data_IF_806946218299
#
_entry.id   IF_806946218299
#
_cell.length_a   1.000
_cell.length_b   1.000
_cell.length_c   1.000
_cell.angle_alpha   90.00
_cell.angle_beta   90.00
_cell.angle_gamma   90.00
#
_symmetry.space_group_name_H-M   'P 1'
#
loop_
_entity.id
_entity.type
_entity.pdbx_description
1 polymer ?
#
# COMPACT_ATOMS: atom_id res chain seq x y z
N UNK A 1 -1.51 -14.00 -7.73
CA UNK A 1 -0.48 -13.33 -7.56
C UNK A 1 -0.71 -11.13 -7.87
N UNK A 2 -0.39 -10.75 -7.06
CA UNK A 2 -0.48 -9.21 -7.18
C UNK A 2 -0.84 -8.62 -8.61
N UNK A 3 0.46 -8.18 -8.70
CA UNK A 3 1.04 -7.82 -10.06
C UNK A 3 0.13 -8.58 -11.23
N UNK A 4 -0.09 -9.59 -11.59
CA UNK A 4 -0.87 -10.29 -12.31
C UNK A 4 -2.25 -10.01 -12.32
N UNK A 5 -2.98 -9.85 -10.83
CA UNK A 5 -4.15 -9.64 -11.03
C UNK A 5 -4.28 -7.85 -11.53
N UNK A 6 -3.43 -7.61 -11.32
CA UNK A 6 -3.17 -6.01 -11.28
C UNK A 6 -3.31 -5.77 -12.54
N UNK A 7 -2.42 -6.33 -13.26
CA UNK A 7 -1.77 -6.17 -15.23
C UNK A 7 -3.63 -6.53 -16.10
N UNK A 8 -3.75 -7.52 -15.15
CA UNK A 8 -5.41 -8.05 -15.96
C UNK A 8 -7.26 -6.98 -15.74
N UNK A 9 -6.60 -6.06 -14.00
CA UNK A 9 -7.27 -5.45 -13.77
C UNK A 9 -7.05 -4.01 -14.83
N UNK A 10 -6.11 -3.89 -15.00
CA UNK A 10 -5.38 -2.49 -16.22
C UNK A 10 -6.07 -2.78 -17.52
N UNK A 11 -6.28 -4.28 -18.07
CA UNK A 11 -6.08 -3.96 -19.31
C UNK A 11 -7.96 -3.67 -19.32
N UNK A 12 -8.91 -4.04 -18.40
CA UNK A 12 -10.06 -3.98 -18.15
C UNK A 12 -10.34 -2.53 -18.04
N UNK A 13 -9.81 -1.80 -17.91
CA UNK A 13 -10.29 -0.60 -17.19
C UNK A 13 -9.48 0.89 -17.71
N UNK A 14 -9.66 1.87 -17.72
CA UNK A 14 -9.16 3.08 -18.46
C UNK A 14 -9.11 4.05 -17.12
N UNK A 15 -9.54 4.71 -16.03
CA UNK A 15 -9.57 5.33 -15.25
C UNK A 15 -8.98 5.16 -13.84
N UNK A 16 -9.02 4.01 -12.86
CA UNK A 16 -9.45 3.25 -11.83
C UNK A 16 -7.75 3.40 -11.55
N UNK A 17 -7.32 3.86 -10.42
CA UNK A 17 -6.12 3.88 -10.17
C UNK A 17 -5.56 2.21 -9.38
N UNK A 18 -4.64 2.02 -9.59
CA UNK A 18 -3.79 -0.17 -9.35
C UNK A 18 -3.03 0.78 -8.11
N UNK A 19 -3.03 0.00 -7.18
CA UNK A 19 -2.44 -0.33 -5.73
C UNK A 19 -2.51 -1.87 -5.23
N UNK A 20 -1.15 -2.12 -4.37
CA UNK A 20 -0.93 -3.44 -3.15
C UNK A 20 -1.27 -2.52 -2.37
N UNK A 21 -2.08 -3.35 -1.17
CA UNK A 21 -2.35 -3.38 0.22
C UNK A 21 -1.75 -4.40 0.60
N UNK A 22 -0.50 -4.96 1.08
CA UNK A 22 0.54 -4.56 0.37
C UNK A 22 0.84 -5.90 -0.22
N UNK A 23 2.15 -5.53 -1.16
CA UNK A 23 2.99 -6.38 -1.26
C UNK A 23 3.81 -6.71 -0.57
N UNK A 24 4.30 -7.43 -0.02
CA UNK A 24 5.57 -8.15 0.85
C UNK A 24 6.78 -8.31 -0.52
N UNK A 25 7.36 -7.13 -0.13
CA UNK A 25 8.60 -6.95 -1.15
C UNK A 25 9.63 -7.54 -0.33
N UNK A 26 9.87 -7.80 0.38
CA UNK A 26 11.33 -8.43 1.07
C UNK A 26 11.20 -9.55 0.53
N UNK A 27 10.34 -10.21 -0.02
CA UNK A 27 10.04 -11.62 -0.43
C UNK A 27 10.27 -12.18 -1.74
N UNK A 28 10.40 -10.67 -2.64
CA UNK A 28 10.76 -10.71 -4.23
C UNK A 28 12.11 -10.47 -4.50
N UNK A 29 12.47 -10.72 -5.75
CA UNK A 29 13.72 -9.99 -6.42
C UNK A 29 13.47 -8.45 -6.56
N UNK A 30 14.23 -7.38 -6.11
CA UNK A 30 13.87 -5.48 -6.37
C UNK A 30 14.08 -6.08 -7.77
N UNK A 31 14.90 -6.46 -8.60
CA UNK A 31 14.93 -5.97 -9.79
C UNK A 31 13.79 -6.60 -10.55
N UNK A 32 13.38 -7.89 -11.11
CA UNK A 32 12.08 -8.40 -11.53
C UNK A 32 11.16 -7.02 -10.85
N UNK A 33 11.09 -7.24 -9.35
CA UNK A 33 9.21 -6.64 -9.39
C UNK A 33 9.87 -4.89 -9.44
N UNK A 34 10.93 -3.92 -9.88
CA UNK A 34 10.98 -3.20 -10.93
C UNK A 34 10.30 -3.04 -12.06
N UNK A 35 10.51 -4.31 -12.56
CA UNK A 35 10.23 -4.72 -14.22
C UNK A 35 9.25 -4.60 -14.19
N UNK A 36 8.28 -5.55 -13.73
CA UNK A 36 6.98 -5.50 -13.44
C UNK A 36 5.97 -4.68 -13.04
N UNK A 37 6.33 -3.44 -12.57
CA UNK A 37 5.93 -2.96 -11.78
C UNK A 37 5.69 -1.79 -12.67
N UNK A 38 7.31 -1.49 -13.42
CA UNK A 38 7.31 -0.72 -14.40
C UNK A 38 6.33 -0.75 -16.13
N UNK A 39 6.15 -2.02 -15.78
CA UNK A 39 5.12 -2.80 -16.85
C UNK A 39 4.24 -2.68 -16.78
N UNK A 40 3.40 -2.68 -15.70
CA UNK A 40 2.11 -2.36 -15.08
C UNK A 40 1.90 -0.95 -15.02
N UNK A 41 2.68 -0.33 -15.13
CA UNK A 41 2.56 1.49 -15.04
C UNK A 41 2.26 2.03 -16.23
N UNK A 42 3.15 1.59 -16.95
CA UNK A 42 2.91 1.17 -18.56
C UNK A 42 1.82 0.95 -19.35
N UNK A 43 1.49 -0.13 -18.96
CA UNK A 43 -0.18 -0.64 -19.46
C UNK A 43 -1.00 0.14 -18.95
N UNK A 44 -0.99 0.47 -17.48
CA UNK A 44 -2.10 1.54 -16.99
C UNK A 44 -2.23 2.82 -17.37
N UNK A 45 -0.54 3.07 -18.05
CA UNK A 45 -1.21 4.59 -18.69
C UNK A 45 -0.50 5.26 -17.13
N UNK A 46 0.00 4.95 -16.36
CA UNK A 46 0.58 5.67 -14.93
C UNK A 46 -0.46 5.95 -13.96
N UNK A 47 -0.69 4.86 -13.63
CA UNK A 47 -2.05 4.54 -12.55
C UNK A 47 -1.67 3.88 -11.54
N UNK A 48 -0.33 3.63 -11.32
CA UNK A 48 0.21 2.59 -10.69
C UNK A 48 0.55 3.45 -9.46
N UNK A 49 -0.25 3.16 -8.19
CA UNK A 49 0.59 3.19 -6.65
C UNK A 49 1.19 1.77 -6.10
N UNK A 50 2.31 1.25 -5.79
CA UNK A 50 3.27 0.28 -5.08
C UNK A 50 2.90 0.31 -3.26
N UNK A 51 2.08 -0.33 -2.85
CA UNK A 51 2.16 -0.26 -1.43
C UNK A 51 2.76 -1.31 -0.81
N UNK A 52 4.00 -1.04 -0.03
CA UNK A 52 4.92 -2.59 0.14
C UNK A 52 4.83 -2.86 1.86
N UNK A 53 4.95 -3.73 2.08
CA UNK A 53 5.41 -4.27 3.76
C UNK A 53 6.08 -5.33 3.92
N UNK A 54 6.76 -5.11 5.23
CA UNK A 54 7.79 -6.41 5.44
C UNK A 54 7.15 -8.35 5.57
N UNK A 55 5.68 -8.02 5.95
CA UNK A 55 5.21 -9.13 5.77
C UNK A 55 5.78 -10.17 7.39
N UNK A 56 4.55 -10.70 8.05
CA UNK A 56 4.52 -11.00 9.18
C UNK A 56 4.78 -12.63 9.86
N UNK A 57 4.74 -13.49 8.27
CA UNK A 57 4.42 -14.68 8.40
C UNK A 57 5.86 -15.48 8.26
N UNK A 58 6.54 -15.47 8.45
CA UNK A 58 7.80 -16.72 8.86
C UNK A 58 7.91 -17.67 7.94
N UNK A 59 7.33 -18.54 7.50
CA UNK A 59 6.93 -19.95 6.93
C UNK A 59 6.84 -19.33 5.36
N UNK A 60 6.83 -18.47 5.15
CA UNK A 60 6.20 -17.97 3.79
C UNK A 60 8.07 -17.09 3.51
N UNK A 61 8.84 -16.55 3.63
CA UNK A 61 10.24 -16.52 3.62
C UNK A 61 11.22 -17.97 3.44
N UNK A 62 10.74 -18.55 4.23
CA UNK A 62 11.44 -20.17 4.48
C UNK A 62 11.19 -21.23 3.29
N UNK A 63 9.52 -20.81 2.61
CA UNK A 63 9.46 -21.43 1.48
C UNK A 63 10.16 -20.69 0.10
N UNK A 64 10.22 -19.26 0.33
CA UNK A 64 10.88 -18.98 -0.98
C UNK A 64 12.33 -18.22 -0.25
N UNK A 65 12.84 -18.94 0.15
CA UNK A 65 14.59 -18.84 0.72
C UNK A 65 15.04 -18.03 1.08
N UNK A 66 13.73 -16.64 1.69
CA UNK A 66 14.48 -15.66 2.09
C UNK A 66 14.81 -15.56 3.62
N UNK A 67 15.44 -14.64 4.46
CA UNK A 67 15.74 -15.19 5.65
C UNK A 67 14.90 -13.54 6.05
N UNK A 68 14.09 -14.53 7.31
CA UNK A 68 12.91 -13.68 7.47
C UNK A 68 13.77 -12.21 8.93
N UNK A 69 14.90 -12.78 9.55
CA UNK A 69 15.25 -11.68 10.59
C UNK A 69 16.34 -10.14 9.58
N UNK A 70 16.38 -10.29 8.58
CA UNK A 70 16.66 -9.33 8.00
C UNK A 70 15.87 -8.52 6.84
N UNK A 71 14.60 -9.18 7.12
CA UNK A 71 13.42 -8.68 6.29
C UNK A 71 13.29 -7.23 5.86
N UNK A 72 13.33 -6.31 7.11
CA UNK A 72 13.12 -4.72 6.89
C UNK A 72 13.77 -4.40 6.37
N UNK A 73 15.73 -4.45 6.70
CA UNK A 73 17.06 -4.08 6.51
C UNK A 73 16.85 -4.03 4.64
N UNK A 74 16.60 -5.53 4.21
CA UNK A 74 16.05 -6.15 3.21
C UNK A 74 15.06 -5.06 1.88
N UNK A 75 14.09 -4.47 2.54
CA UNK A 75 13.41 -3.84 2.00
C UNK A 75 13.66 -2.36 1.84
N UNK A 76 14.69 -1.69 2.96
CA UNK A 76 14.61 -0.64 2.95
C UNK A 76 15.70 -0.24 1.20
N UNK A 77 16.82 -1.23 1.26
CA UNK A 77 17.67 -1.47 -0.24
C UNK A 77 16.78 -1.26 -1.28
N UNK A 78 15.65 -2.46 -0.89
CA UNK A 78 14.71 -3.16 -2.38
C UNK A 78 14.35 -1.61 -2.99
N UNK A 79 13.49 -0.52 -1.90
CA UNK A 79 13.17 0.38 -2.21
C UNK A 79 13.46 1.19 -3.09
N UNK A 80 15.06 1.49 -2.29
CA UNK A 80 16.13 2.31 -3.20
C UNK A 80 16.66 1.37 -4.52
N UNK A 81 16.43 0.56 -4.62
CA UNK A 81 17.22 -0.37 -6.36
C UNK A 81 15.94 0.10 -6.97
N UNK A 82 14.55 -0.28 -6.79
CA UNK A 82 13.36 0.13 -7.12
C UNK A 82 13.27 1.31 -7.59
N UNK A 83 13.59 2.56 -7.32
CA UNK A 83 13.68 4.48 -7.13
C UNK A 83 14.44 4.28 -8.27
N UNK A 84 16.06 3.41 -8.00
CA UNK A 84 17.38 3.90 -9.03
C UNK A 84 16.52 3.01 -10.31
N UNK A 85 15.94 2.33 -10.57
CA UNK A 85 15.83 1.38 -11.81
C UNK A 85 14.79 2.48 -12.33
N UNK A 86 13.82 2.72 -12.01
CA UNK A 86 12.65 3.68 -12.95
C UNK A 86 13.29 5.37 -12.99
N UNK A 87 14.10 5.59 -12.63
CA UNK A 87 14.95 7.01 -12.68
C UNK A 87 16.55 7.21 -13.42
N UNK A 88 16.79 5.96 -13.12
CA UNK A 88 18.70 5.91 -13.54
C UNK A 88 18.56 5.30 -15.03
N UNK A 89 19.58 5.21 -16.01
CA UNK A 89 19.70 4.91 -17.12
C UNK A 89 20.32 3.58 -17.15
N UNK A 90 21.19 3.25 -15.74
CA UNK A 90 21.86 2.04 -15.85
C UNK A 90 22.21 2.03 -14.00
N UNK A 91 22.11 1.03 -13.54
CA UNK A 91 22.04 0.57 -12.41
C UNK A 91 22.89 -0.53 -11.92
N UNK A 92 23.75 0.01 -11.30
CA UNK A 92 24.52 -1.33 -10.27
C UNK A 92 24.31 -1.59 -8.66
N UNK A 93 24.58 -2.71 -8.08
CA UNK A 93 24.43 -2.58 -6.45
C UNK A 93 25.75 -3.83 -6.15
N UNK A 94 26.02 -2.91 -5.07
CA UNK A 94 27.38 -3.45 -4.08
C UNK A 94 26.70 -3.37 -2.32
N UNK A 95 26.07 -4.15 -2.11
CA UNK A 95 25.56 -4.15 -0.53
C UNK A 95 25.24 -6.02 0.00
N UNK A 96 25.08 -5.65 0.77
CA UNK A 96 24.65 -7.17 2.24
C UNK A 96 23.66 -7.66 1.44
N UNK A 97 23.15 -7.10 0.32
CA UNK A 97 21.88 -8.01 -0.25
C UNK A 97 21.96 -8.02 -1.64
N UNK A 98 22.43 -7.42 -2.19
CA UNK A 98 22.47 -7.07 -3.80
C UNK A 98 23.89 -6.59 -4.10
N UNK A 99 24.44 -7.47 -5.03
CA UNK A 99 25.26 -7.59 -5.81
C UNK A 99 25.12 -8.04 -7.29
N UNK A 100 25.59 -7.00 -7.89
CA UNK A 100 25.70 -7.18 -9.63
C UNK A 100 25.54 -5.87 -10.14
N UNK A 101 26.64 -6.43 -11.18
CA UNK A 101 27.35 -5.36 -12.65
C UNK A 101 26.42 -4.71 -12.95
N UNK A 102 26.44 -3.23 -13.31
CA UNK A 102 25.55 -2.51 -13.99
C UNK A 102 23.99 -3.11 -15.07
N UNK A 103 23.39 -2.90 -15.03
CA UNK A 103 22.31 -2.90 -15.98
C UNK A 103 21.60 -1.70 -16.11
N UNK A 104 20.55 -1.94 -17.73
CA UNK A 104 19.71 -1.27 -18.03
C UNK A 104 18.16 -1.74 -17.82
N UNK A 105 17.46 -1.10 -17.46
CA UNK A 105 16.41 -1.59 -17.28
C UNK A 105 15.06 -0.28 -18.02
N UNK A 106 14.16 -1.14 -19.12
CA UNK A 106 13.41 -0.71 -20.05
C UNK A 106 12.11 -1.41 -19.72
N UNK A 107 10.92 -0.61 -20.01
CA UNK A 107 10.23 0.90 -20.13
C UNK A 107 10.79 1.13 -18.64
N UNK A 108 11.11 2.51 -18.80
CA UNK A 108 10.83 3.18 -17.43
C UNK A 108 9.21 3.48 -17.23
N UNK A 109 8.41 3.64 -16.09
CA UNK A 109 7.57 4.06 -15.55
C UNK A 109 7.20 5.29 -16.38
N UNK A 110 5.78 5.31 -16.69
CA UNK A 110 5.28 7.01 -16.90
C UNK A 110 5.63 7.75 -16.03
N UNK A 111 5.54 7.28 -14.50
CA UNK A 111 5.57 7.98 -13.37
C UNK A 111 6.93 8.62 -13.10
N UNK A 112 7.97 7.39 -13.66
CA UNK A 112 9.32 7.87 -13.42
C UNK A 112 9.94 7.38 -12.10
N UNK A 113 11.06 8.04 -11.76
CA UNK A 113 11.42 7.96 -10.19
C UNK A 113 10.23 8.59 -9.29
N UNK A 114 9.28 8.96 -9.48
CA UNK A 114 8.08 9.48 -8.59
C UNK A 114 6.68 8.56 -8.63
N UNK A 115 6.83 7.50 -9.09
CA UNK A 115 5.89 6.44 -9.02
C UNK A 115 5.46 6.11 -7.40
N UNK A 116 4.38 6.30 -7.08
CA UNK A 116 4.30 6.42 -5.56
C UNK A 116 4.73 5.02 -4.67
N UNK A 117 5.82 4.71 -3.76
CA UNK A 117 5.99 3.79 -2.73
C UNK A 117 4.78 4.12 -1.51
N UNK A 118 3.95 3.52 -1.01
CA UNK A 118 3.20 3.50 -0.04
C UNK A 118 3.62 2.49 1.17
N UNK A 119 4.15 2.74 2.24
CA UNK A 119 4.16 1.79 3.48
C UNK A 119 3.41 1.40 4.41
N UNK A 120 2.87 0.57 4.51
CA UNK A 120 2.32 -0.76 5.48
C UNK A 120 3.02 -0.71 7.07
N UNK A 121 2.44 -1.00 7.91
CA UNK A 121 2.57 -1.68 9.02
C UNK A 121 2.24 -0.74 10.62
N UNK A 122 2.61 -0.94 11.35
CA UNK A 122 2.34 0.11 12.47
C UNK A 122 3.58 0.10 13.86
N UNK A 123 4.52 -0.75 13.28
CA UNK A 123 6.13 -0.55 14.01
C UNK A 123 6.87 0.38 13.67
N UNK A 124 7.62 1.15 15.22
CA UNK A 124 8.65 2.54 14.54
C UNK A 124 9.21 2.13 13.71
N UNK A 125 9.60 0.85 13.50
CA UNK A 125 10.72 0.83 11.72
C UNK A 125 9.51 1.07 10.61
N UNK A 126 8.82 1.16 11.05
CA UNK A 126 7.80 1.22 9.47
C UNK A 126 7.98 2.62 9.38
N UNK A 127 6.92 3.53 10.61
CA UNK A 127 7.22 5.15 10.32
C UNK A 127 8.26 5.65 10.18
N UNK A 128 9.69 5.39 10.48
CA UNK A 128 10.81 5.45 10.08
C UNK A 128 10.37 5.47 8.57
N UNK A 129 11.11 3.99 8.11
CA UNK A 129 10.95 3.74 6.88
C UNK A 129 9.80 4.48 5.76
N UNK A 130 8.20 4.93 6.50
CA UNK A 130 7.18 5.64 5.69
C UNK A 130 8.39 7.14 5.59
N UNK A 131 8.76 8.08 6.93
CA UNK A 131 9.31 9.08 7.12
C UNK A 131 10.31 8.96 5.51
N UNK A 132 11.51 8.39 5.71
CA UNK A 132 12.93 8.61 4.97
C UNK A 132 12.02 8.02 3.53
N UNK A 133 11.91 7.17 3.39
CA UNK A 133 11.60 6.36 1.91
C UNK A 133 10.35 5.93 1.03
N UNK A 134 9.53 6.11 1.90
CA UNK A 134 8.03 6.27 1.37
C UNK A 134 7.32 7.60 0.73
N UNK A 135 6.44 7.36 0.06
CA UNK A 135 5.39 8.41 -0.05
C UNK A 135 3.64 8.97 0.63
N UNK A 136 3.63 7.07 1.57
CA UNK A 136 2.52 7.24 2.04
C UNK A 136 2.57 6.11 2.81
N UNK A 137 1.90 6.39 4.02
CA UNK A 137 1.39 5.43 4.76
C UNK A 137 0.08 4.32 4.11
N UNK A 138 0.04 3.44 4.90
CA UNK A 138 -1.16 2.41 4.96
C UNK A 138 -1.75 1.88 5.98
N UNK A 139 -1.78 3.32 7.51
CA UNK A 139 -2.34 2.29 8.58
C UNK A 139 -3.40 1.23 8.16
N UNK A 140 -3.42 0.54 9.40
CA UNK A 140 -4.22 -0.40 10.16
C UNK A 140 -5.45 0.02 11.14
N UNK A 141 -6.64 -0.45 10.40
CA UNK A 141 -8.16 -0.17 10.85
C UNK A 141 -8.32 -0.26 12.71
N UNK A 142 -7.48 -1.12 12.86
CA UNK A 142 -7.34 -2.14 14.72
C UNK A 142 -6.35 -0.95 15.61
N UNK A 143 -5.70 0.19 15.13
CA UNK A 143 -4.98 1.09 15.44
C UNK A 143 -6.16 2.01 16.66
N UNK A 144 -5.79 2.13 17.75
CA UNK A 144 -6.24 3.14 18.53
C UNK A 144 -5.89 4.60 18.30
N UNK A 145 -6.44 5.59 18.80
CA UNK A 145 -6.75 6.85 18.12
C UNK A 145 -5.70 7.42 18.82
N UNK A 146 -4.79 7.40 19.18
CA UNK A 146 -3.74 7.95 20.21
C UNK A 146 -2.66 7.40 19.18
N UNK A 147 -2.35 6.07 19.22
CA UNK A 147 -1.49 5.42 18.48
C UNK A 147 -1.48 5.60 16.62
N UNK A 148 -2.31 6.11 15.95
CA UNK A 148 -2.55 6.78 14.91
C UNK A 148 -2.05 8.19 14.72
N UNK A 149 -2.46 8.82 16.08
CA UNK A 149 -1.73 10.60 15.84
C UNK A 149 -0.59 10.35 16.13
N UNK A 150 0.28 9.26 17.21
CA UNK A 150 1.07 9.17 17.65
C UNK A 150 2.49 9.03 16.60
N UNK A 151 1.66 8.27 15.62
CA UNK A 151 2.40 7.57 14.21
C UNK A 151 2.60 8.28 13.17
N UNK A 152 1.68 8.99 13.18
CA UNK A 152 1.15 10.26 11.90
C UNK A 152 2.52 11.05 12.36
N UNK A 153 2.59 11.46 13.58
CA UNK A 153 3.56 12.82 14.09
C UNK A 153 5.15 12.34 13.87
N UNK A 154 5.27 10.79 14.52
CA UNK A 154 6.23 10.39 13.94
C UNK A 154 7.28 10.01 12.69
N UNK A 155 6.19 9.87 11.88
CA UNK A 155 6.45 9.91 10.54
C UNK A 155 6.81 10.80 9.42
N UNK A 156 5.90 12.28 10.37
CA UNK A 156 6.51 13.52 9.56
C UNK A 156 7.60 14.07 10.50
N UNK A 157 8.00 13.92 11.46
CA UNK A 157 9.13 13.94 12.03
C UNK A 157 10.49 13.59 11.48
N UNK A 158 10.25 11.94 11.12
CA UNK A 158 11.17 11.23 9.97
C UNK A 158 11.53 11.87 8.49
N UNK A 159 10.36 12.25 8.26
CA UNK A 159 10.01 13.15 6.70
C UNK A 159 11.19 14.21 6.88
N UNK A 160 10.84 15.43 7.85
CA UNK A 160 11.77 16.43 8.46
C UNK A 160 12.82 16.23 8.75
N UNK A 161 13.48 15.51 9.32
CA UNK A 161 14.62 14.67 9.92
C UNK A 161 16.21 14.09 8.66
N UNK A 162 15.28 13.53 7.53
CA UNK A 162 15.59 13.42 5.97
C UNK A 162 15.56 14.27 5.44
N UNK A 163 15.11 15.45 5.61
CA UNK A 163 15.24 16.79 4.57
C UNK A 163 14.19 17.07 3.52
N UNK A 164 12.83 16.10 3.41
CA UNK A 164 12.02 15.86 3.04
C UNK A 164 10.69 16.60 2.92
N UNK A 165 10.11 16.84 2.05
CA UNK A 165 8.71 17.34 2.89
C UNK A 165 7.41 16.66 3.32
N UNK A 166 7.82 16.91 4.61
CA UNK A 166 6.20 16.52 5.04
C UNK A 166 5.13 16.34 4.83
N UNK A 167 4.71 17.33 4.23
CA UNK A 167 3.49 17.75 3.57
C UNK A 167 3.08 16.64 2.46
N UNK A 168 4.27 16.50 1.61
CA UNK A 168 3.87 15.21 0.37
C UNK A 168 3.61 13.93 0.79
N UNK A 169 3.69 13.66 2.25
CA UNK A 169 3.36 12.01 2.55
C UNK A 169 1.95 11.95 2.70
N UNK A 170 1.57 10.90 2.39
CA UNK A 170 -0.03 10.77 1.73
C UNK A 170 -0.37 9.93 3.23
N UNK A 171 -2.36 9.76 3.46
CA UNK A 171 -2.09 8.86 5.02
C UNK A 171 -3.90 8.36 4.24
N UNK A 172 -3.31 6.65 4.04
CA UNK A 172 -4.63 5.93 4.05
C UNK A 172 -4.88 4.86 5.24
N UNK A 173 -6.38 4.94 5.52
CA UNK A 173 -6.48 3.60 6.36
C UNK A 173 -7.98 3.07 5.84
N UNK A 174 -8.20 1.69 6.40
CA UNK A 174 -9.70 0.64 5.62
C UNK A 174 -10.50 1.63 7.03
N UNK A 175 -11.77 2.05 6.51
CA UNK A 175 -13.00 2.46 7.11
C UNK A 175 -12.54 1.30 8.37
N UNK A 176 -13.26 -0.31 8.12
CA UNK A 176 -13.12 -1.16 9.31
C UNK A 176 -12.68 -2.21 9.17
N UNK A 177 -11.87 -3.36 9.56
CA UNK A 177 -12.46 -4.91 9.38
C UNK A 177 -13.06 -5.04 10.72
N UNK A 178 -13.79 -5.72 10.23
CA UNK A 178 -15.14 -6.32 11.02
C UNK A 178 -14.63 -7.16 11.77
N UNK A 179 -15.40 -7.18 13.31
CA UNK A 179 -14.84 -7.89 14.40
C UNK A 179 -15.22 -9.29 13.81
N UNK A 180 -14.44 -10.60 14.08
CA UNK A 180 -14.94 -11.81 14.19
C UNK A 180 -16.22 -12.12 14.48
N UNK A 181 -16.78 -11.47 15.36
CA UNK A 181 -18.46 -11.72 15.55
C UNK A 181 -19.36 -10.94 15.32
N UNK A 182 -20.89 -11.23 15.35
CA UNK A 182 -22.12 -11.32 14.74
C UNK A 182 -22.00 -9.57 14.19
N UNK A 183 -21.24 -8.84 15.80
CA UNK A 183 -21.81 -7.22 15.72
C UNK A 183 -20.69 -6.86 14.34
N UNK A 184 -20.26 -7.03 14.49
CA UNK A 184 -18.70 -6.51 13.01
C UNK A 184 -19.33 -6.97 11.56
N UNK A 185 -20.23 -8.13 11.85
CA UNK A 185 -20.69 -8.59 10.57
C UNK A 185 -21.43 -7.77 9.50
N UNK A 186 -22.16 -7.14 10.52
CA UNK A 186 -23.39 -5.75 10.21
C UNK A 186 -22.47 -4.18 9.77
N UNK A 187 -20.91 -4.53 9.82
CA UNK A 187 -20.26 -2.70 9.55
C UNK A 187 -20.98 -2.36 8.49
N UNK A 188 -20.93 -2.61 7.36
CA UNK A 188 -21.18 -2.50 6.05
C UNK A 188 -22.54 -2.26 5.68
N UNK A 189 -23.24 -2.77 6.60
CA UNK A 189 -24.77 -2.47 6.51
C UNK A 189 -25.50 -1.06 7.29
N UNK A 190 -24.48 -0.93 8.11
CA UNK A 190 -24.88 0.55 8.57
C UNK A 190 -24.35 1.84 8.43
N UNK A 191 -25.07 2.46 7.84
CA UNK A 191 -24.11 3.48 7.32
C UNK A 191 -24.35 4.54 8.44
N UNK A 192 -24.46 4.74 9.40
CA UNK A 192 -24.34 5.82 10.20
C UNK A 192 -22.92 5.45 11.18
N UNK A 193 -22.53 3.84 10.98
CA UNK A 193 -21.58 3.43 11.81
C UNK A 193 -20.28 3.48 10.36
N UNK A 194 -20.40 3.24 9.13
CA UNK A 194 -19.78 3.76 8.21
C UNK A 194 -19.03 5.21 8.20
N UNK A 195 -20.31 6.43 8.38
CA UNK A 195 -19.85 7.55 8.23
C UNK A 195 -19.20 8.29 9.56
N UNK A 196 -19.03 7.44 10.54
CA UNK A 196 -18.54 7.40 11.99
C UNK A 196 -17.31 7.55 11.48
N UNK A 197 -16.86 6.03 11.71
CA UNK A 197 -15.64 5.71 10.86
C UNK A 197 -15.02 6.70 9.77
N UNK A 198 -15.44 6.76 8.99
CA UNK A 198 -14.96 8.18 8.04
C UNK A 198 -14.57 9.08 8.51
N UNK A 199 -15.74 9.68 9.48
CA UNK A 199 -15.33 10.93 10.24
C UNK A 199 -14.33 10.93 10.91
N UNK A 200 -14.40 9.57 11.51
CA UNK A 200 -12.86 9.45 12.39
C UNK A 200 -11.85 9.35 11.83
N UNK A 201 -11.37 8.73 10.55
CA UNK A 201 -10.46 8.70 9.55
C UNK A 201 -9.86 10.22 9.37
N UNK A 202 -10.65 11.08 8.83
CA UNK A 202 -11.16 12.59 8.16
C UNK A 202 -10.33 13.41 9.18
N UNK A 203 -10.82 12.88 10.45
CA UNK A 203 -10.49 13.68 11.98
C UNK A 203 -8.60 13.30 12.10
N UNK A 204 -8.18 12.18 11.59
CA UNK A 204 -6.49 12.58 11.60
C UNK A 204 -6.04 13.57 10.70
N UNK A 205 -6.71 13.91 9.48
CA UNK A 205 -6.01 14.51 8.39
C UNK A 205 -5.83 13.28 7.71
N UNK A 206 -6.26 12.21 7.24
CA UNK A 206 -6.08 11.02 6.06
C UNK A 206 -6.90 11.51 5.09
N UNK A 207 -6.42 11.40 3.39
CA UNK A 207 -6.95 11.80 2.56
C UNK A 207 -7.85 10.44 1.64
N UNK A 208 -7.19 9.50 2.10
CA UNK A 208 -7.78 8.21 1.56
C UNK A 208 -8.37 7.74 2.42
N UNK A 209 -9.81 6.41 2.19
CA UNK A 209 -10.12 5.73 3.10
C UNK A 209 -10.41 3.84 1.75
N UNK A 210 -10.22 3.06 2.57
CA UNK A 210 -10.57 1.85 2.05
C UNK A 210 -11.23 1.21 2.50
N UNK A 211 -12.40 0.74 1.47
CA UNK A 211 -13.39 -0.10 2.17
C UNK A 211 -12.72 -2.15 1.47
N UNK A 212 -12.81 -2.59 3.08
CA UNK A 212 -13.06 -3.86 2.58
C UNK A 212 -13.76 -4.96 1.95
N UNK A 213 -13.56 -5.20 1.01
CA UNK A 213 -14.46 -5.98 0.57
C UNK A 213 -14.43 -7.91 1.39
N UNK A 214 -13.24 -8.16 1.62
CA UNK A 214 -13.98 -9.48 2.51
C UNK A 214 -14.75 -9.05 3.66
N UNK A 215 -14.69 -7.94 4.08
CA UNK A 215 -15.37 -7.74 5.15
C UNK A 215 -17.17 -7.64 4.59
N UNK A 216 -17.44 -7.37 3.54
CA UNK A 216 -18.83 -6.98 3.21
C UNK A 216 -19.02 -8.70 2.46
N UNK A 217 -18.20 -9.19 2.05
CA UNK A 217 -18.37 -11.24 1.99
C UNK A 217 -18.99 -11.60 2.94
N UNK A 218 -18.18 -11.84 3.65
CA UNK A 218 -18.14 -12.17 5.42
C UNK A 218 -19.03 -11.76 6.02
N UNK A 219 -19.28 -10.64 5.59
CA UNK A 219 -21.29 -9.97 6.28
C UNK A 219 -22.72 -10.93 5.49
N UNK A 220 -22.01 -11.61 4.50
CA UNK A 220 -23.52 -12.56 3.78
C UNK A 220 -23.51 -12.67 2.10
N UNK A 221 -23.13 -11.51 1.73
CA UNK A 221 -22.95 -11.01 0.04
C UNK A 221 -22.13 -13.22 -0.30
N UNK A 222 -23.15 -12.97 -1.35
CA UNK A 222 -23.41 -14.86 -1.72
C UNK A 222 -23.07 -14.81 -3.29
N UNK A 223 -23.02 -13.77 -4.21
CA UNK A 223 -22.58 -13.75 -5.42
C UNK A 223 -21.60 -11.70 -5.86
N UNK A 224 -21.23 -12.01 -6.89
CA UNK A 224 -20.67 -10.97 -7.49
C UNK A 224 -21.13 -9.48 -7.51
N UNK A 225 -22.21 -10.13 -8.26
CA UNK A 225 -23.79 -8.79 -8.10
C UNK A 225 -23.77 -7.94 -6.54
N UNK A 226 -24.34 -9.35 -5.52
CA UNK A 226 -24.07 -8.42 -4.50
C UNK A 226 -23.61 -8.09 -3.89
N UNK A 227 -22.41 -8.14 -3.89
CA UNK A 227 -20.61 -8.16 -3.63
C UNK A 227 -20.53 -6.36 -4.00
N UNK A 228 -20.73 -6.22 -5.59
CA UNK A 228 -20.95 -4.91 -6.24
C UNK A 228 -21.97 -3.49 -5.90
N UNK A 229 -22.82 -4.55 -5.69
CA UNK A 229 -24.29 -3.25 -5.41
C UNK A 229 -23.81 -3.11 -4.04
N UNK A 230 -23.39 -3.81 -2.76
CA UNK A 230 -22.88 -3.11 -1.33
C UNK A 230 -21.60 -2.15 -1.80
N UNK A 231 -20.67 -2.37 -2.63
CA UNK A 231 -19.61 -2.09 -2.47
C UNK A 231 -19.97 -0.52 -3.10
N UNK A 232 -21.12 -0.03 -3.83
CA UNK A 232 -21.24 1.00 -4.36
C UNK A 232 -22.40 1.41 -4.07
N UNK A 233 -23.44 0.98 -3.28
CA UNK A 233 -24.07 1.35 -1.91
C UNK A 233 -23.13 2.28 -0.91
N UNK A 234 -22.46 1.97 -0.10
CA UNK A 234 -21.39 2.34 0.70
C UNK A 234 -20.19 3.21 0.05
N UNK A 235 -19.48 3.32 -1.12
CA UNK A 235 -19.31 4.04 -2.18
C UNK A 235 -20.09 5.60 -2.41
N UNK A 236 -21.58 5.35 -2.84
CA UNK A 236 -22.12 6.41 -3.07
C UNK A 236 -22.19 7.15 -1.43
N UNK A 237 -22.78 6.58 -1.09
CA UNK A 237 -22.97 7.13 0.43
C UNK A 237 -21.93 7.94 1.47
N UNK A 238 -20.75 7.49 0.65
CA UNK A 238 -20.00 8.54 1.24
C UNK A 238 -19.40 9.51 0.32
N UNK A 239 -19.27 9.13 -0.80
CA UNK A 239 -19.36 10.65 -1.78
C UNK A 239 -20.36 11.88 -1.77
N UNK A 240 -22.14 11.13 -1.29
CA UNK A 240 -22.74 12.11 -0.69
C UNK A 240 -22.82 12.88 0.63
N UNK A 241 -22.19 12.29 1.10
CA UNK A 241 -21.67 12.82 2.78
C UNK A 241 -20.35 13.61 2.66
N UNK A 242 -19.74 13.63 2.03
CA UNK A 242 -17.85 14.12 2.27
C UNK A 242 -18.06 14.88 0.67
N UNK A 243 -18.20 15.23 0.30
CA UNK A 243 -18.20 15.65 -1.32
C UNK A 243 -18.74 16.75 -1.22
#
# INVERSE_FOLDING_TARGET
>A
EAIVMLSFVAAATDRIGLGTEVLVLPQRNPTLTAKQVSTLDTLSGGRVRLGVGVGWQESEYEALGEEFGNRGRRMDEAINLLRRYWSEESVSASSDFYQFEAIAMEPKPPQGGVLPIWIGGSADAAMKRTGELGDGWLAISQMRDEQVVASKSKILEYAEAAGRDASSIGFQMMLDTPPRDDAGKGFYADKERIFAAAERIQGFGFEWMAINMTAIFQAGARSVEELVEQVADVHDALHQRFD
#
